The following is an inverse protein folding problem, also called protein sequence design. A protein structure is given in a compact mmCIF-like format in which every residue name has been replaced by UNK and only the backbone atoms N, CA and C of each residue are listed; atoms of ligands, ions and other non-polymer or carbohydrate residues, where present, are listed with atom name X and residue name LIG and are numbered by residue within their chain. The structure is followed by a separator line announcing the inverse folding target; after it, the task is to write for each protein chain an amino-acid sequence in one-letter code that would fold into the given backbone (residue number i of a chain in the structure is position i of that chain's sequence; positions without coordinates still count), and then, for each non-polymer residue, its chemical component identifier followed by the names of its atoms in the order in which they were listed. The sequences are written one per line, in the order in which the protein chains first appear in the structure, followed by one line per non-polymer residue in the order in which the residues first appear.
data_IF_601243151976
#
_entry.id   IF_601243151976
#
_cell.length_a   1.000
_cell.length_b   1.000
_cell.length_c   1.000
_cell.angle_alpha   90.00
_cell.angle_beta   90.00
_cell.angle_gamma   90.00
#
_symmetry.space_group_name_H-M   'P 1'
#
loop_
_entity.id
_entity.type
_entity.pdbx_description
1 polymer ?
#
# COMPACT_ATOMS: atom_id res chain seq x y z
N UNK A 1 -4.84 7.93 -14.56
CA UNK A 1 -6.09 8.98 -14.28
C UNK A 1 -5.56 10.38 -13.81
N UNK A 2 -5.41 10.96 -14.88
CA UNK A 2 -4.94 12.71 -13.78
C UNK A 2 -6.29 13.21 -14.07
N UNK A 3 -6.92 13.69 -11.97
CA UNK A 3 -8.47 14.41 -11.87
C UNK A 3 -7.74 16.00 -12.20
N UNK A 4 -8.01 16.61 -12.01
CA UNK A 4 -8.14 18.04 -12.11
C UNK A 4 -8.01 18.68 -11.09
N UNK A 5 -6.85 19.24 -10.48
CA UNK A 5 -6.37 19.43 -8.64
C UNK A 5 -6.87 20.39 -8.27
N UNK A 6 -7.80 21.31 -9.23
CA UNK A 6 -8.69 22.80 -8.27
C UNK A 6 -9.86 22.30 -7.58
N UNK A 7 -9.34 22.96 -6.73
CA UNK A 7 -10.02 22.67 -5.46
C UNK A 7 -11.25 24.03 -5.79
N UNK A 8 -12.67 23.85 -5.40
CA UNK A 8 -13.63 24.45 -5.13
C UNK A 8 -14.48 24.85 -3.83
N UNK A 9 -14.98 25.74 -3.48
CA UNK A 9 -15.35 26.46 -2.59
C UNK A 9 -17.09 26.57 -3.31
N UNK A 10 -17.70 25.69 -2.16
CA UNK A 10 -19.13 25.52 -2.74
C UNK A 10 -20.05 25.75 -1.18
N UNK A 11 -21.24 26.28 -1.27
CA UNK A 11 -22.30 26.52 -0.31
C UNK A 11 -23.14 25.31 -0.20
N UNK A 12 -22.95 24.50 0.90
CA UNK A 12 -23.77 23.85 1.62
C UNK A 12 -25.30 24.29 1.39
N UNK A 13 -26.74 23.02 1.51
CA UNK A 13 -27.74 22.99 1.58
C UNK A 13 -27.89 24.24 2.69
N UNK A 14 -27.17 24.01 3.73
CA UNK A 14 -27.78 24.88 4.85
C UNK A 14 -26.81 25.98 5.43
N UNK A 15 -26.24 27.06 3.94
CA UNK A 15 -25.25 27.62 3.88
C UNK A 15 -23.58 27.71 5.21
N UNK A 16 -23.37 26.54 4.92
CA UNK A 16 -22.22 25.99 5.68
C UNK A 16 -20.75 26.06 4.09
N UNK A 17 -19.99 26.69 4.53
CA UNK A 17 -19.00 26.58 3.21
C UNK A 17 -18.55 25.02 3.40
N UNK A 18 -18.41 24.96 2.21
CA UNK A 18 -18.11 23.01 1.69
C UNK A 18 -16.27 23.11 0.89
N UNK A 19 -15.36 23.20 0.98
CA UNK A 19 -14.33 22.75 0.23
C UNK A 19 -14.21 21.52 -0.73
N UNK A 20 -13.98 21.51 -1.58
CA UNK A 20 -14.68 19.78 -2.34
C UNK A 20 -12.95 19.76 -3.58
N UNK A 21 -12.15 18.72 -3.01
CA UNK A 21 -11.25 18.38 -3.96
C UNK A 21 -11.10 17.26 -4.53
N UNK A 22 -10.01 16.90 -5.27
CA UNK A 22 -9.79 15.83 -5.43
C UNK A 22 -8.50 14.75 -5.77
N UNK A 23 -8.21 15.08 -4.01
CA UNK A 23 -6.92 14.64 -3.42
C UNK A 23 -7.24 13.34 -3.15
N UNK A 24 -8.42 12.76 -2.74
CA UNK A 24 -9.17 11.34 -2.45
C UNK A 24 -8.44 11.00 -1.21
N UNK A 25 -7.33 11.85 -0.67
CA UNK A 25 -6.76 11.27 0.53
C UNK A 25 -6.07 9.49 0.49
N UNK A 26 -5.97 8.85 0.99
CA UNK A 26 -5.17 7.10 0.99
C UNK A 26 -6.26 6.20 0.07
N UNK A 27 -5.90 6.64 -1.26
CA UNK A 27 -7.40 5.56 -2.12
C UNK A 27 -6.13 4.60 -2.17
N UNK A 28 -7.06 3.58 -2.18
CA UNK A 28 -6.26 2.28 -3.31
C UNK A 28 -7.64 1.69 -3.65
N UNK A 29 -7.06 0.69 -4.80
CA UNK A 29 -8.22 -0.06 -5.64
C UNK A 29 -8.08 -1.83 -5.19
N UNK A 30 -7.34 -1.82 -4.29
CA UNK A 30 -6.69 -2.90 -3.76
C UNK A 30 -7.17 -3.60 -2.18
N UNK A 31 -8.91 -2.40 -1.59
CA UNK A 31 -8.69 -2.48 -0.42
C UNK A 31 -9.20 -3.91 0.29
N UNK A 32 -9.51 -5.12 -0.71
CA UNK A 32 -9.58 -6.73 -0.58
C UNK A 32 -8.71 -6.72 0.01
N UNK A 33 -7.96 -6.66 -0.18
CA UNK A 33 -6.19 -7.19 0.35
C UNK A 33 -6.27 -6.76 2.32
N UNK A 34 -6.73 -6.02 2.78
CA UNK A 34 -7.28 -5.26 4.34
C UNK A 34 -7.40 -6.64 5.06
N UNK A 35 -8.40 -7.63 4.73
CA UNK A 35 -8.65 -8.55 5.11
C UNK A 35 -7.27 -9.79 5.26
N UNK A 36 -6.79 -9.80 4.33
CA UNK A 36 -5.60 -10.34 4.38
C UNK A 36 -4.20 -9.56 5.32
N UNK A 37 -4.05 -8.60 4.81
CA UNK A 37 -3.04 -7.65 5.90
C UNK A 37 -3.66 -7.91 7.27
N UNK A 38 -4.99 -8.03 7.91
CA UNK A 38 -5.86 -7.91 9.47
C UNK A 38 -5.19 -9.73 9.63
N UNK A 39 -5.39 -10.75 8.91
CA UNK A 39 -5.03 -12.07 8.88
C UNK A 39 -3.78 -12.41 9.12
N UNK A 40 -2.76 -12.05 8.26
CA UNK A 40 -1.63 -12.03 8.66
C UNK A 40 -0.66 -11.16 9.93
N UNK A 41 -1.40 -9.56 10.11
CA UNK A 41 -1.15 -9.17 11.18
C UNK A 41 -1.29 -9.94 12.92
N UNK A 42 -2.78 -10.51 12.98
CA UNK A 42 -3.18 -12.12 13.76
C UNK A 42 -2.04 -13.18 13.49
N UNK A 43 -1.89 -13.52 12.42
CA UNK A 43 -0.62 -14.71 12.40
C UNK A 43 0.49 -14.84 12.26
N UNK A 44 1.02 -13.85 12.00
CA UNK A 44 2.76 -13.08 11.81
C UNK A 44 3.04 -14.14 10.82
N UNK A 45 2.39 -14.65 9.79
CA UNK A 45 2.67 -15.22 8.85
C UNK A 45 3.93 -14.68 7.61
N UNK A 46 3.96 -13.27 7.94
CA UNK A 46 5.06 -12.99 6.97
C UNK A 46 6.44 -13.07 7.66
N UNK A 47 6.14 -12.21 8.54
CA UNK A 47 7.12 -12.60 9.81
C UNK A 47 7.94 -13.58 10.09
N UNK A 48 6.91 -15.18 9.94
CA UNK A 48 7.45 -16.27 10.72
C UNK A 48 8.16 -16.82 9.43
N UNK A 49 8.01 -16.21 8.29
CA UNK A 49 8.29 -16.76 6.81
C UNK A 49 10.01 -16.27 6.90
N UNK A 50 9.69 -15.03 6.84
CA UNK A 50 11.01 -14.02 6.66
C UNK A 50 12.46 -14.70 7.97
N UNK A 51 11.67 -14.58 9.16
CA UNK A 51 12.59 -15.77 9.94
C UNK A 51 13.28 -17.26 9.52
N UNK A 52 12.64 -17.29 8.49
CA UNK A 52 13.29 -18.86 7.80
C UNK A 52 14.16 -18.53 7.25
N UNK A 53 14.81 -17.64 6.91
CA UNK A 53 15.67 -16.40 5.42
C UNK A 53 16.70 -16.52 6.35
N UNK A 54 18.39 -16.62 5.89
CA UNK A 54 19.16 -15.95 5.88
C UNK A 54 19.85 -14.82 5.38
N UNK A 55 19.26 -13.63 5.55
CA UNK A 55 20.07 -12.53 4.74
C UNK A 55 21.30 -11.88 4.40
N UNK A 56 21.67 -12.71 3.09
CA UNK A 56 22.95 -12.53 2.40
C UNK A 56 23.58 -11.24 1.70
N UNK A 57 22.81 -10.65 1.83
CA UNK A 57 23.28 -9.04 1.61
C UNK A 57 24.10 -8.29 2.67
N UNK A 58 24.86 -7.29 2.03
CA UNK A 58 25.72 -6.63 2.61
C UNK A 58 24.73 -5.34 3.12
N UNK A 59 24.71 -5.17 4.51
CA UNK A 59 23.59 -4.25 5.03
C UNK A 59 23.69 -3.05 5.05
N UNK A 60 25.18 -2.23 4.52
CA UNK A 60 24.90 -0.98 4.23
C UNK A 60 24.37 -0.66 2.70
N UNK A 61 23.68 -1.38 1.61
CA UNK A 61 23.15 -1.46 0.90
C UNK A 61 21.50 -1.63 1.08
N UNK A 62 21.39 -2.36 2.33
CA UNK A 62 19.98 -2.86 2.59
C UNK A 62 19.43 -1.56 2.80
N UNK A 63 18.00 -0.86 1.74
CA UNK A 63 16.91 -0.51 2.18
C UNK A 63 15.75 -0.56 2.74
N UNK A 64 15.52 -2.32 2.75
CA UNK A 64 14.58 -2.90 2.87
C UNK A 64 14.78 -4.19 3.39
N UNK A 65 14.27 -4.91 4.65
CA UNK A 65 13.96 -5.95 5.19
C UNK A 65 13.95 -7.10 4.06
N UNK A 66 13.92 -8.56 4.71
CA UNK A 66 13.59 -9.95 3.76
C UNK A 66 12.06 -9.70 4.08
N UNK A 67 11.69 -9.42 5.18
CA UNK A 67 10.48 -9.26 5.81
C UNK A 67 8.76 -8.02 4.74
N UNK A 68 9.80 -7.11 4.57
CA UNK A 68 9.39 -6.18 3.72
C UNK A 68 8.79 -6.57 2.34
N UNK A 69 10.32 -7.33 1.92
CA UNK A 69 10.38 -7.63 0.99
C UNK A 69 9.38 -8.79 0.43
N UNK A 70 9.32 -9.93 1.74
CA UNK A 70 8.19 -10.96 1.12
C UNK A 70 6.71 -10.60 1.35
N UNK A 71 6.56 -9.30 1.78
CA UNK A 71 4.98 -8.95 2.55
C UNK A 71 4.84 -8.09 1.05
N UNK A 72 5.95 -7.46 0.07
CA UNK A 72 5.13 -6.63 -0.88
C UNK A 72 4.86 -7.84 -1.82
N UNK A 73 6.14 -9.03 -2.14
CA UNK A 73 5.91 -10.27 -2.92
C UNK A 73 4.90 -10.75 -2.99
N UNK A 74 4.32 -11.14 -1.41
CA UNK A 74 3.22 -12.25 -1.35
C UNK A 74 1.89 -11.03 -1.25
N UNK A 75 1.56 -9.49 -0.91
CA UNK A 75 0.41 -8.94 -1.11
C UNK A 75 0.35 -8.73 -2.93
N UNK A 76 1.36 -8.67 -3.58
CA UNK A 76 1.55 -8.60 -5.10
C UNK A 76 0.64 -9.71 -5.47
N UNK A 77 1.37 -10.61 -5.37
CA UNK A 77 0.36 -11.91 -5.63
C UNK A 77 -0.73 -12.28 -5.52
N UNK A 78 -1.21 -11.99 -4.34
CA UNK A 78 -2.72 -11.97 -3.98
C UNK A 78 -3.89 -11.03 -4.90
N UNK A 79 -3.07 -9.55 -5.05
CA UNK A 79 -3.86 -9.02 -5.96
C UNK A 79 -3.73 -8.86 -7.27
N UNK A 80 -2.95 -10.32 -8.00
CA UNK A 80 -2.62 -10.31 -9.11
C UNK A 80 -2.17 -9.99 -9.92
N UNK A 81 -0.98 -9.48 -9.39
CA UNK A 81 0.31 -8.43 -9.69
C UNK A 81 1.65 -9.43 -9.90
N UNK A 82 1.82 -10.40 -10.86
CA UNK A 82 2.64 -11.77 -10.84
C UNK A 82 4.21 -11.37 -11.26
N UNK A 83 3.50 -10.46 -12.16
CA UNK A 83 5.12 -9.95 -13.15
C UNK A 83 6.18 -8.96 -12.50
N UNK A 84 6.27 -8.25 -11.41
CA UNK A 84 6.52 -7.60 -10.63
C UNK A 84 6.39 -6.22 -11.73
N UNK A 85 6.29 -5.82 -12.47
CA UNK A 85 6.30 -4.32 -13.20
C UNK A 85 5.49 -3.47 -12.72
N UNK A 86 3.96 -3.33 -11.96
CA UNK A 86 3.75 -2.74 -11.39
C UNK A 86 3.89 -1.86 -9.96
N UNK A 87 5.08 -2.69 -9.74
CA UNK A 87 5.50 -2.35 -8.20
C UNK A 87 6.46 -1.45 -8.12
N UNK A 88 6.57 -0.26 -8.96
CA UNK A 88 7.38 0.96 -8.96
C UNK A 88 6.23 1.69 -8.48
N UNK A 89 5.08 1.57 -8.93
CA UNK A 89 3.93 2.28 -8.82
C UNK A 89 2.83 2.22 -7.45
N UNK A 90 3.10 0.63 -7.20
CA UNK A 90 2.14 0.21 -5.70
C UNK A 90 3.31 0.49 -4.87
N UNK A 91 4.48 1.03 -4.90
CA UNK A 91 4.88 1.14 -3.36
C UNK A 91 4.84 2.63 -3.02
N UNK A 92 3.86 2.85 -3.55
CA UNK A 92 3.19 4.49 -3.24
C UNK A 92 1.87 4.43 -2.79
N UNK A 93 1.27 2.89 -3.03
CA UNK A 93 0.05 3.18 -2.55
C UNK A 93 -0.30 2.42 -0.87
N UNK A 94 -0.86 2.94 -0.09
CA UNK A 94 -1.16 3.55 1.26
C UNK A 94 -1.37 1.73 1.54
N UNK A 95 -2.06 1.03 0.73
CA UNK A 95 -2.25 -0.65 1.41
C UNK A 95 -0.59 -1.09 1.42
N UNK A 96 0.36 -0.71 0.37
CA UNK A 96 1.23 -1.32 -0.07
C UNK A 96 2.37 -0.55 0.93
N UNK A 97 1.83 0.61 0.95
CA UNK A 97 3.13 1.27 2.04
C UNK A 97 3.16 0.65 3.41
N UNK A 98 4.38 0.05 3.56
CA UNK A 98 5.06 -0.14 4.86
C UNK A 98 4.13 -1.33 5.31
N UNK A 99 3.82 -2.77 4.19
CA UNK A 99 4.32 -3.89 4.22
C UNK A 99 5.28 -4.19 4.63
#
# INVERSE_FOLDING_TARGET
MKCNPETWEVQGKNGEPLTVNFEGGALTSDAGLLLLKEADSRLSLISRLAACFTDHRAAGYVDFTVEELLAQRIYGLAAGYEDLNDHDQLRFDPLFLRV
#
